data_IF_645966396913
#
_entry.id   IF_645966396913
#
_cell.length_a   1.000
_cell.length_b   1.000
_cell.length_c   1.000
_cell.angle_alpha   90.00
_cell.angle_beta   90.00
_cell.angle_gamma   90.00
#
_symmetry.space_group_name_H-M   'P 1'
#
loop_
_entity.id
_entity.type
_entity.pdbx_description
1 polymer ?
#
# COMPACT_ATOMS: atom_id res chain seq x y z
N UNK A 1 8.05 -6.78 -21.81
CA UNK A 1 8.35 -6.05 -20.73
C UNK A 1 8.60 -6.37 -19.33
N UNK A 2 7.27 -7.45 -18.43
CA UNK A 2 7.54 -7.47 -17.20
C UNK A 2 8.88 -8.64 -16.63
N UNK A 3 9.35 -9.48 -17.73
CA UNK A 3 10.70 -10.28 -17.60
C UNK A 3 11.82 -9.03 -17.28
N UNK A 4 11.46 -8.19 -18.17
CA UNK A 4 12.64 -7.22 -18.63
C UNK A 4 12.65 -6.77 -17.05
N UNK A 5 11.46 -5.96 -16.78
CA UNK A 5 11.18 -5.12 -15.67
C UNK A 5 11.75 -5.74 -14.26
N UNK A 6 11.55 -7.45 -14.12
CA UNK A 6 11.95 -8.11 -12.86
C UNK A 6 13.23 -8.46 -12.79
N UNK A 7 14.27 -8.68 -13.79
CA UNK A 7 15.55 -8.84 -14.30
C UNK A 7 16.19 -7.48 -13.60
N UNK A 8 15.35 -6.55 -14.10
CA UNK A 8 16.14 -4.67 -13.82
C UNK A 8 15.99 -4.43 -11.93
N UNK A 9 14.97 -4.83 -11.66
CA UNK A 9 14.58 -4.94 -10.37
C UNK A 9 15.73 -5.60 -9.42
N UNK A 10 15.53 -6.63 -9.51
CA UNK A 10 16.69 -7.93 -9.17
C UNK A 10 17.86 -7.43 -9.25
N UNK A 11 18.73 -6.93 -10.37
CA UNK A 11 19.87 -6.80 -10.31
C UNK A 11 20.08 -5.26 -9.57
N UNK A 12 18.84 -4.33 -10.22
CA UNK A 12 19.41 -3.28 -8.77
C UNK A 12 19.81 -3.07 -7.14
N UNK A 13 18.46 -4.37 -7.18
CA UNK A 13 18.72 -4.60 -5.39
C UNK A 13 19.83 -5.12 -4.82
N UNK A 14 20.63 -5.68 -5.73
CA UNK A 14 21.72 -6.13 -5.25
C UNK A 14 23.32 -5.44 -4.57
N UNK A 15 22.69 -4.43 -5.49
CA UNK A 15 23.75 -2.89 -5.46
C UNK A 15 24.11 -1.89 -4.31
N UNK A 16 22.60 -2.07 -3.72
CA UNK A 16 22.44 -0.53 -2.64
C UNK A 16 23.26 -0.98 -1.21
N UNK A 17 22.80 -0.39 -0.27
CA UNK A 17 22.98 -0.08 0.83
C UNK A 17 21.63 1.17 1.27
N UNK A 18 21.70 1.12 2.51
CA UNK A 18 19.97 1.90 3.23
C UNK A 18 20.44 3.14 3.05
N UNK A 19 21.58 3.79 3.16
CA UNK A 19 22.26 5.15 2.75
C UNK A 19 21.45 5.73 1.31
N UNK A 20 22.53 4.38 0.17
CA UNK A 20 21.98 4.43 -1.08
C UNK A 20 20.47 4.58 -1.58
N UNK A 21 19.70 3.72 -1.32
CA UNK A 21 18.02 3.35 -1.38
C UNK A 21 17.55 4.42 -0.81
N UNK A 22 18.15 5.31 0.54
CA UNK A 22 17.25 6.46 1.03
C UNK A 22 17.71 7.51 -0.19
N UNK A 23 19.14 7.65 -0.67
CA UNK A 23 18.77 8.90 -1.63
C UNK A 23 18.20 8.51 -3.26
N UNK A 24 18.24 7.07 -3.55
CA UNK A 24 17.57 6.88 -4.92
C UNK A 24 15.67 6.83 -4.28
N UNK A 25 15.35 6.56 -3.53
CA UNK A 25 14.02 6.78 -3.28
C UNK A 25 13.35 8.33 -3.21
N UNK A 26 14.32 9.07 -2.10
CA UNK A 26 13.67 11.14 -2.69
C UNK A 26 13.88 10.90 -4.36
N UNK A 27 14.96 10.72 -5.29
CA UNK A 27 15.05 10.70 -6.82
C UNK A 27 13.79 10.22 -7.46
N UNK A 28 13.61 9.12 -7.04
CA UNK A 28 12.49 8.07 -7.74
C UNK A 28 11.25 9.12 -7.36
N UNK A 29 10.82 9.42 -5.86
CA UNK A 29 9.81 10.26 -5.23
C UNK A 29 9.40 11.60 -5.74
N UNK A 30 10.67 12.00 -6.59
CA UNK A 30 10.21 13.44 -7.35
C UNK A 30 10.15 13.09 -8.39
N UNK A 31 10.63 12.32 -9.59
CA UNK A 31 10.17 11.89 -10.44
C UNK A 31 8.63 11.29 -10.86
N UNK A 32 8.39 10.66 -9.42
CA UNK A 32 6.90 10.16 -9.49
C UNK A 32 6.12 11.45 -8.90
N UNK A 33 6.17 12.54 -8.55
CA UNK A 33 5.53 13.43 -8.08
C UNK A 33 5.00 14.35 -8.99
N UNK A 34 6.83 14.72 -9.90
CA UNK A 34 6.58 15.36 -11.08
C UNK A 34 5.74 14.64 -12.31
N UNK A 35 6.14 13.56 -12.30
CA UNK A 35 5.20 12.99 -13.66
C UNK A 35 3.62 13.39 -13.16
N UNK A 36 3.33 12.64 -12.31
CA UNK A 36 1.34 12.93 -11.95
C UNK A 36 1.36 14.28 -11.70
N UNK A 37 2.27 15.13 -11.69
CA UNK A 37 1.74 16.39 -11.55
C UNK A 37 1.98 17.22 -13.30
N UNK A 38 2.60 16.82 -13.85
CA UNK A 38 2.86 17.26 -15.38
C UNK A 38 1.72 16.68 -16.39
N UNK A 39 1.10 15.21 -16.23
CA UNK A 39 -0.11 14.28 -16.53
C UNK A 39 -1.50 15.04 -16.64
N UNK A 40 -1.50 15.21 -14.38
CA UNK A 40 -3.00 16.25 -14.37
C UNK A 40 -3.08 17.65 -14.93
N UNK A 41 -1.75 18.36 -15.42
CA UNK A 41 -1.89 19.82 -15.59
C UNK A 41 -2.01 19.10 -17.12
N UNK A 42 -1.42 18.98 -18.02
CA UNK A 42 -1.97 18.63 -19.47
C UNK A 42 -3.38 17.82 -19.25
N UNK A 43 -3.87 16.89 -18.63
CA UNK A 43 -5.14 16.25 -18.81
C UNK A 43 -6.48 17.59 -18.67
N UNK A 44 -6.30 18.41 -17.59
CA UNK A 44 -6.95 19.69 -17.21
C UNK A 44 -7.28 20.72 -18.36
N UNK A 45 -6.03 20.87 -19.03
CA UNK A 45 -5.82 21.15 -20.10
C UNK A 45 -6.85 20.87 -21.11
N UNK A 46 -6.66 19.68 -21.64
CA UNK A 46 -7.14 19.03 -22.48
C UNK A 46 -8.51 18.45 -22.31
N UNK A 47 -9.14 18.47 -21.27
CA UNK A 47 -10.42 18.22 -20.74
C UNK A 47 -11.28 19.62 -20.69
N UNK A 48 -10.49 20.95 -21.25
CA UNK A 48 -11.60 22.34 -21.19
C UNK A 48 -11.39 22.83 -20.01
N UNK A 49 -10.30 22.18 -19.17
CA UNK A 49 -10.38 23.47 -18.14
C UNK A 49 -11.11 22.74 -16.51
N UNK A 50 -10.60 23.10 -15.50
CA UNK A 50 -10.86 22.77 -14.41
C UNK A 50 -12.42 22.40 -14.09
N UNK A 51 -13.54 23.31 -14.80
CA UNK A 51 -14.43 23.99 -14.63
C UNK A 51 -15.16 22.48 -15.72
N UNK A 52 -14.37 22.20 -16.64
CA UNK A 52 -15.52 20.92 -17.82
C UNK A 52 -15.21 19.37 -16.79
N UNK A 53 -13.89 19.57 -16.23
CA UNK A 53 -14.14 18.29 -15.08
C UNK A 53 -15.07 18.17 -13.95
N UNK A 54 -15.19 19.37 -13.31
CA UNK A 54 -16.41 19.32 -12.36
C UNK A 54 -17.54 19.40 -12.79
N UNK A 55 -18.19 19.56 -14.38
CA UNK A 55 -19.49 19.54 -14.83
C UNK A 55 -19.45 18.03 -15.13
N UNK A 56 -18.29 17.69 -15.84
CA UNK A 56 -18.17 15.76 -16.04
C UNK A 56 -18.51 15.25 -14.66
N UNK A 57 -17.50 15.43 -13.73
CA UNK A 57 -17.71 14.87 -12.66
C UNK A 57 -19.43 14.72 -12.30
N UNK A 58 -20.28 15.84 -11.88
CA UNK A 58 -21.73 15.92 -11.77
C UNK A 58 -22.29 15.07 -12.72
N UNK A 59 -21.95 14.57 -13.92
CA UNK A 59 -22.83 13.29 -14.28
C UNK A 59 -22.63 12.39 -13.78
N UNK A 60 -21.74 12.35 -13.35
CA UNK A 60 -21.35 10.86 -12.50
C UNK A 60 -22.35 10.76 -10.87
N UNK A 61 -23.78 9.74 -10.95
CA UNK A 61 -23.77 10.04 -9.29
C UNK A 61 -23.48 10.03 -8.42
N UNK A 62 -23.84 10.82 -7.09
CA UNK A 62 -23.18 10.54 -6.22
C UNK A 62 -21.62 10.57 -5.69
N UNK A 63 -20.97 10.87 -7.17
CA UNK A 63 -19.43 11.07 -7.18
C UNK A 63 -18.81 12.26 -6.33
N UNK A 64 -19.72 13.43 -6.66
CA UNK A 64 -19.13 14.70 -6.01
C UNK A 64 -19.61 14.38 -4.30
N UNK A 65 -20.85 13.69 -3.96
CA UNK A 65 -21.23 13.46 -2.76
C UNK A 65 -20.13 13.23 -1.49
N UNK A 66 -20.46 14.02 -0.32
CA UNK A 66 -19.30 13.36 0.61
C UNK A 66 -19.65 12.27 0.85
N UNK A 67 -21.00 11.39 1.13
CA UNK A 67 -21.21 9.93 1.37
C UNK A 67 -21.79 9.52 0.18
N UNK A 68 -21.38 9.82 -0.86
CA UNK A 68 -22.27 9.32 -1.68
C UNK A 68 -21.12 8.43 -3.11
N UNK A 69 -21.44 7.53 -3.22
CA UNK A 69 -20.85 6.06 -4.05
C UNK A 69 -21.27 6.07 -5.88
N UNK A 70 -20.43 6.42 -6.74
CA UNK A 70 -20.96 6.39 -8.09
C UNK A 70 -20.74 4.33 -7.88
N UNK A 71 -21.87 4.25 -8.71
CA UNK A 71 -21.86 3.05 -9.48
C UNK A 71 -21.82 2.58 -10.43
N UNK A 72 -20.81 2.23 -11.12
CA UNK A 72 -20.74 1.94 -12.87
C UNK A 72 -21.30 1.00 -13.09
N UNK A 73 -22.32 1.30 -13.83
CA UNK A 73 -23.46 0.01 -14.70
C UNK A 73 -22.15 -1.28 -15.23
N UNK A 74 -22.51 -2.13 -15.05
CA UNK A 74 -21.64 -3.53 -15.25
C UNK A 74 -22.26 -4.42 -16.16
N UNK A 75 -22.17 -5.15 -16.80
CA UNK A 75 -22.80 -6.58 -17.81
C UNK A 75 -21.18 -7.55 -17.58
N UNK A 76 -21.31 -8.51 -17.13
CA UNK A 76 -19.99 -9.67 -16.69
C UNK A 76 -18.73 -8.95 -16.62
N UNK A 77 -18.42 -7.39 -15.93
CA UNK A 77 -17.52 -7.09 -15.19
C UNK A 77 -17.27 -5.90 -16.05
N UNK A 78 -18.30 -5.49 -17.49
CA UNK A 78 -17.81 -4.80 -18.77
C UNK A 78 -18.57 -3.82 -17.91
N UNK A 79 -18.25 -2.55 -18.50
CA UNK A 79 -18.82 -0.81 -18.17
C UNK A 79 -19.34 -1.15 -19.08
N UNK A 80 -20.83 -0.66 -18.88
CA UNK A 80 -21.36 -0.60 -20.36
C UNK A 80 -21.44 1.22 -20.11
N UNK A 81 -21.66 1.49 -21.77
CA UNK A 81 -21.61 2.86 -22.18
C UNK A 81 -22.74 2.71 -23.72
N UNK A 82 -23.51 4.27 -23.51
CA UNK A 82 -24.38 4.47 -24.58
C UNK A 82 -23.88 6.12 -25.06
N UNK A 83 -24.35 6.27 -26.18
CA UNK A 83 -24.03 7.38 -27.18
C UNK A 83 -22.80 7.99 -26.47
N UNK A 84 -21.68 7.53 -26.42
CA UNK A 84 -20.11 7.37 -26.17
C UNK A 84 -19.69 7.99 -24.73
N UNK A 85 -20.98 7.89 -23.53
CA UNK A 85 -20.43 7.54 -22.48
C UNK A 85 -21.12 7.04 -21.54
N UNK A 86 -19.99 6.24 -20.33
CA UNK A 86 -20.31 5.47 -19.59
C UNK A 86 -21.18 5.72 -18.65
N UNK A 87 -22.23 4.42 -18.64
CA UNK A 87 -23.38 4.39 -17.71
C UNK A 87 -23.18 4.12 -16.34
N UNK A 88 -23.68 5.05 -15.52
CA UNK A 88 -23.85 4.89 -13.69
C UNK A 88 -25.35 4.49 -13.34
N UNK A 89 -25.44 3.69 -12.54
CA UNK A 89 -26.55 3.15 -11.74
C UNK A 89 -26.87 4.75 -10.89
N UNK A 90 -28.29 4.05 -10.11
CA UNK A 90 -28.59 5.05 -9.04
C UNK A 90 -27.26 5.68 -7.90
N UNK A 91 -26.86 6.37 -7.46
CA UNK A 91 -26.06 6.93 -6.20
C UNK A 91 -26.39 6.18 -5.54
N UNK A 92 -25.39 5.14 -5.00
CA UNK A 92 -25.62 4.93 -3.61
C UNK A 92 -25.19 5.79 -2.47
N UNK A 93 -24.98 5.26 -1.24
CA UNK A 93 -23.95 6.00 -0.23
C UNK A 93 -23.68 4.74 0.85
N UNK A 94 -22.53 5.55 1.05
CA UNK A 94 -21.60 4.68 2.35
C UNK A 94 -22.52 4.89 3.62
N UNK A 95 -22.40 3.70 3.97
CA UNK A 95 -22.81 3.19 4.92
C UNK A 95 -22.10 4.07 6.21
N UNK A 96 -22.46 4.19 7.65
CA UNK A 96 -20.96 4.75 8.54
C UNK A 96 -19.68 3.47 8.56
N UNK A 97 -20.52 1.96 8.71
CA UNK A 97 -19.65 0.88 8.87
C UNK A 97 -18.57 1.16 7.60
N UNK A 98 -19.14 1.23 6.47
CA UNK A 98 -18.15 1.04 5.25
C UNK A 98 -17.38 2.39 5.63
N UNK A 99 -17.29 3.86 6.05
CA UNK A 99 -17.02 4.70 6.52
C UNK A 99 -15.28 4.31 7.21
N UNK A 100 -15.71 4.22 8.31
CA UNK A 100 -15.34 3.91 9.31
C UNK A 100 -13.88 2.81 8.54
N UNK A 101 -14.73 1.41 7.85
CA UNK A 101 -13.80 0.96 7.28
C UNK A 101 -12.89 1.33 6.33
N UNK A 102 -13.49 2.10 5.59
CA UNK A 102 -11.99 3.07 4.53
C UNK A 102 -10.91 3.74 5.52
N UNK A 103 -11.77 3.84 6.10
CA UNK A 103 -10.50 4.85 7.21
C UNK A 103 -9.47 3.96 7.71
N UNK A 104 -9.99 2.62 7.94
CA UNK A 104 -8.79 1.61 8.64
C UNK A 104 -7.46 1.72 7.56
N UNK A 105 -7.62 1.92 6.45
CA UNK A 105 -6.63 2.21 5.89
C UNK A 105 -5.21 2.27 6.20
N UNK A 106 -5.43 3.98 7.25
CA UNK A 106 -4.42 4.25 7.99
C UNK A 106 -3.66 3.65 8.72
N UNK A 107 -4.08 2.33 8.96
CA UNK A 107 -4.14 1.57 10.49
C UNK A 107 -2.99 0.58 9.54
N UNK A 108 -2.80 0.46 8.66
CA UNK A 108 -1.75 -0.55 8.19
C UNK A 108 -0.11 0.12 8.05
N UNK A 109 -0.20 1.49 8.14
CA UNK A 109 1.06 1.90 8.39
C UNK A 109 1.56 1.34 9.56
N UNK A 110 1.32 2.00 10.68
CA UNK A 110 1.68 1.04 11.81
C UNK A 110 2.41 -0.59 11.89
N UNK A 111 1.97 -1.11 10.37
CA UNK A 111 1.84 -2.68 10.47
C UNK A 111 3.60 -3.09 9.69
N UNK A 112 3.53 -1.76 8.60
CA UNK A 112 4.74 -2.01 7.83
C UNK A 112 6.44 -1.92 8.57
N UNK A 113 7.11 -2.83 8.24
CA UNK A 113 8.58 -2.85 8.80
C UNK A 113 9.09 -2.11 8.00
N UNK A 114 8.89 -1.60 6.54
CA UNK A 114 10.05 -1.03 5.65
C UNK A 114 9.75 0.54 6.06
N UNK A 115 8.37 1.15 6.52
CA UNK A 115 7.83 2.21 7.25
C UNK A 115 8.55 2.26 8.31
N UNK A 116 8.56 1.76 9.42
CA UNK A 116 8.65 1.89 10.66
C UNK A 116 10.73 2.25 10.82
N UNK A 117 11.06 1.16 9.83
CA UNK A 117 13.00 1.47 9.58
C UNK A 117 13.30 2.87 9.58
N UNK A 118 12.82 3.24 8.65
CA UNK A 118 13.03 4.78 8.23
C UNK A 118 12.65 6.00 8.97
N UNK A 119 11.45 5.53 10.20
CA UNK A 119 11.58 6.23 11.43
C UNK A 119 11.98 5.92 12.07
N UNK A 120 13.09 4.92 12.35
CA UNK A 120 13.94 4.73 13.29
C UNK A 120 15.65 4.99 12.95
N UNK A 121 15.54 5.49 11.32
CA UNK A 121 16.57 5.91 10.71
C UNK A 121 16.61 7.60 11.00
N UNK A 122 15.67 8.37 11.60
CA UNK A 122 15.24 9.92 12.02
C UNK A 122 16.63 9.98 13.16
N UNK A 123 18.12 11.10 12.47
CA UNK A 123 18.75 11.65 13.13
C UNK A 123 17.87 12.67 14.79
N UNK A 124 17.34 13.26 14.67
CA UNK A 124 16.77 14.42 15.06
C UNK A 124 15.39 14.39 15.20
N UNK A 125 14.68 13.67 16.58
CA UNK A 125 13.37 14.16 16.76
C UNK A 125 12.51 15.41 15.97
N UNK A 126 13.44 16.45 16.78
CA UNK A 126 13.36 18.01 15.79
C UNK A 126 13.17 17.30 13.91
N UNK A 127 13.65 16.66 13.52
CA UNK A 127 13.29 16.55 11.94
C UNK A 127 11.75 15.96 11.77
N UNK A 128 11.07 15.38 13.08
CA UNK A 128 9.82 14.56 12.50
C UNK A 128 8.75 15.68 12.30
N UNK A 129 8.86 16.86 12.53
CA UNK A 129 7.60 17.51 11.91
C UNK A 129 8.05 18.05 10.75
N UNK A 130 9.17 18.63 10.37
CA UNK A 130 9.40 18.47 8.76
C UNK A 130 8.89 17.65 8.37
N UNK A 131 9.39 16.07 8.37
CA UNK A 131 9.43 14.89 8.11
C UNK A 131 7.45 14.88 7.33
N UNK A 132 6.68 15.03 8.58
CA UNK A 132 5.47 14.77 8.95
C UNK A 132 4.81 15.74 7.53
N UNK A 133 4.93 16.80 7.75
CA UNK A 133 4.89 18.09 6.77
C UNK A 133 4.94 17.66 5.18
N UNK A 134 5.95 17.32 4.59
CA UNK A 134 6.02 16.93 3.78
C UNK A 134 5.53 16.25 3.22
N UNK A 135 5.76 14.83 3.93
CA UNK A 135 4.84 13.57 3.46
C UNK A 135 3.43 13.44 3.22
N UNK A 136 2.90 14.64 4.03
CA UNK A 136 1.00 14.80 4.62
C UNK A 136 1.06 15.65 2.97
N UNK A 137 1.54 16.57 2.41
CA UNK A 137 1.55 17.64 1.72
C UNK A 137 1.65 16.79 0.11
N UNK A 138 2.66 16.05 -0.02
CA UNK A 138 2.95 15.37 -1.16
C UNK A 138 1.58 14.27 -1.40
N UNK A 139 1.58 13.66 -0.05
CA UNK A 139 0.34 12.38 -0.44
C UNK A 139 -0.81 13.12 -0.47
N UNK A 140 -1.22 14.11 -0.33
CA UNK A 140 -2.49 15.23 -0.65
C UNK A 140 -2.49 15.27 -1.91
N UNK A 141 -1.14 15.95 -2.39
CA UNK A 141 -1.50 16.27 -3.75
C UNK A 141 -1.06 15.17 -4.92
N UNK A 142 0.01 13.94 -4.44
CA UNK A 142 -0.86 12.92 -5.06
C UNK A 142 -2.10 12.35 -5.04
N UNK A 143 -2.72 11.74 -4.16
CA UNK A 143 -3.64 11.36 -4.09
C UNK A 143 -5.10 11.69 -4.84
N UNK A 144 -4.94 13.26 -4.81
CA UNK A 144 -5.69 14.09 -5.44
C UNK A 144 -5.70 14.36 -7.24
N UNK A 145 -4.32 14.05 -7.74
CA UNK A 145 -3.92 13.93 -8.52
C UNK A 145 -4.57 12.66 -9.52
N UNK A 146 -3.84 11.72 -8.25
CA UNK A 146 -4.12 9.95 -9.18
C UNK A 146 -6.35 10.10 -9.53
N UNK A 147 -6.64 10.71 -8.21
CA UNK A 147 -8.45 10.71 -8.63
C UNK A 147 -9.08 11.59 -9.59
N UNK A 148 -7.97 12.81 -9.98
CA UNK A 148 -8.41 13.52 -10.75
C UNK A 148 -8.30 13.00 -12.39
N UNK A 149 -7.05 12.33 -12.33
CA UNK A 149 -6.75 12.15 -13.56
C UNK A 149 -7.61 10.53 -13.93
N UNK A 150 -7.76 10.05 -12.89
CA UNK A 150 -8.58 8.99 -13.21
C UNK A 150 -10.23 9.82 -13.94
N UNK A 151 -10.97 10.59 -13.43
CA UNK A 151 -12.13 11.41 -14.15
C UNK A 151 -11.87 11.84 -15.34
N UNK A 152 -10.53 12.45 -15.42
CA UNK A 152 -10.35 13.22 -16.74
C UNK A 152 -10.29 11.83 -17.92
N UNK A 153 -9.31 10.28 -17.11
CA UNK A 153 -9.20 9.66 -18.16
C UNK A 153 -10.86 9.11 -18.60
N UNK A 154 -11.83 9.18 -18.12
CA UNK A 154 -13.19 8.48 -17.85
C UNK A 154 -14.19 9.54 -18.53
N UNK A 155 -14.01 10.83 -19.01
CA UNK A 155 -14.39 12.07 -19.97
C UNK A 155 -13.49 11.80 -20.86
N UNK A 156 -12.54 11.63 -21.04
CA UNK A 156 -11.67 12.17 -22.81
C UNK A 156 -11.66 10.48 -23.17
N UNK A 157 -11.76 9.19 -22.64
CA UNK A 157 -11.76 7.76 -23.25
C UNK A 157 -13.41 6.90 -22.53
N UNK A 158 -13.77 7.65 -22.20
CA UNK A 158 -15.15 6.49 -21.94
C UNK A 158 -15.88 5.53 -22.45
N UNK A 159 -14.86 5.11 -23.78
CA UNK A 159 -15.00 3.70 -24.20
C UNK A 159 -14.15 3.22 -24.01
N UNK A 160 -12.81 3.63 -23.25
CA UNK A 160 -12.01 3.00 -23.55
C UNK A 160 -11.51 2.09 -21.64
N UNK A 161 -10.65 1.22 -21.35
CA UNK A 161 -10.40 0.38 -20.18
C UNK A 161 -11.95 0.10 -19.35
N UNK A 162 -12.77 -0.58 -20.09
CA UNK A 162 -13.98 -0.54 -19.65
C UNK A 162 -14.62 -1.78 -18.28
N UNK A 163 -12.88 -2.69 -18.25
CA UNK A 163 -12.83 -3.38 -16.74
C UNK A 163 -11.71 -3.10 -15.72
N UNK A 164 -12.48 -3.26 -14.60
CA UNK A 164 -11.33 -2.67 -13.20
C UNK A 164 -9.85 -3.05 -13.71
N UNK A 165 -9.44 -3.63 -14.16
CA UNK A 165 -8.13 -4.03 -14.19
C UNK A 165 -7.66 -3.35 -15.34
N UNK A 166 -8.16 -3.05 -16.58
CA UNK A 166 -7.42 -2.61 -17.71
C UNK A 166 -7.71 -0.60 -17.39
N UNK A 167 -8.48 -0.38 -16.19
CA UNK A 167 -8.61 0.83 -15.98
C UNK A 167 -7.91 1.04 -15.53
N UNK A 168 -6.69 0.57 -14.89
CA UNK A 168 -5.65 0.81 -14.02
C UNK A 168 -4.74 1.46 -14.74
N UNK A 169 -4.24 1.01 -16.11
CA UNK A 169 -3.79 1.51 -17.25
C UNK A 169 -4.03 3.29 -17.31
N UNK A 170 -4.98 3.95 -16.82
CA UNK A 170 -5.31 5.55 -17.78
C UNK A 170 -4.14 6.28 -17.48
N UNK A 171 -3.30 6.65 -16.44
CA UNK A 171 -2.07 7.07 -16.52
C UNK A 171 -1.12 6.49 -17.71
N UNK A 172 -0.84 5.44 -18.20
CA UNK A 172 -0.27 4.93 -19.72
C UNK A 172 -1.01 6.07 -20.38
N UNK A 173 -2.21 5.62 -21.06
CA UNK A 173 -3.01 5.94 -21.70
C UNK A 173 -3.01 7.43 -21.71
N UNK A 174 -3.34 8.10 -21.39
CA UNK A 174 -3.42 9.91 -20.56
C UNK A 174 -1.45 10.56 -21.35
N UNK A 175 -0.73 9.47 -20.36
CA UNK A 175 1.13 9.65 -21.21
C UNK A 175 1.21 9.48 -22.46
N UNK A 176 0.71 8.56 -22.94
CA UNK A 176 0.91 8.36 -24.29
C UNK A 176 0.15 9.39 -25.56
N UNK A 177 -0.70 9.81 -25.00
CA UNK A 177 -2.03 10.72 -25.79
C UNK A 177 -1.51 11.89 -25.91
N UNK A 178 -0.93 12.56 -24.60
CA UNK A 178 -0.91 13.99 -24.36
C UNK A 178 0.36 14.29 -24.98
N UNK A 179 1.47 13.52 -25.07
CA UNK A 179 2.69 13.74 -25.09
C UNK A 179 3.49 12.92 -25.76
N UNK A 180 4.95 13.75 -27.01
CA UNK A 180 5.57 13.43 -27.69
C UNK A 180 5.96 12.13 -27.03
N UNK A 181 6.80 11.26 -28.10
CA UNK A 181 7.31 9.60 -27.17
C UNK A 181 8.05 9.92 -26.47
N UNK A 182 9.21 10.83 -26.21
CA UNK A 182 10.02 11.04 -25.47
C UNK A 182 9.65 11.54 -24.15
N UNK A 183 8.81 12.53 -23.91
CA UNK A 183 7.95 13.21 -22.81
C UNK A 183 7.05 12.33 -22.09
N UNK A 184 6.70 11.57 -23.16
CA UNK A 184 6.16 9.84 -22.85
C UNK A 184 6.30 9.26 -21.92
N UNK A 185 7.82 9.06 -22.73
CA UNK A 185 9.11 7.65 -21.80
C UNK A 185 9.27 8.38 -20.84
N UNK A 186 9.50 9.62 -20.40
CA UNK A 186 10.18 10.20 -19.11
C UNK A 186 8.96 10.26 -18.11
N UNK A 187 7.50 10.25 -18.68
CA UNK A 187 6.97 10.09 -17.42
C UNK A 187 6.18 8.66 -16.98
N UNK A 188 6.15 8.11 -18.05
CA UNK A 188 6.26 6.50 -17.97
C UNK A 188 7.26 5.72 -16.90
N UNK A 189 8.29 6.59 -17.56
CA UNK A 189 9.49 5.81 -16.13
C UNK A 189 9.54 6.57 -15.18
N UNK A 190 8.30 7.39 -14.26
CA UNK A 190 7.69 7.46 -12.94
C UNK A 190 7.07 6.64 -12.59
N UNK A 191 6.11 5.68 -13.14
CA UNK A 191 5.55 4.65 -13.18
C UNK A 191 6.96 3.40 -12.57
N UNK A 192 7.74 3.36 -13.74
CA UNK A 192 8.79 2.06 -13.42
C UNK A 192 9.54 2.40 -11.80
N UNK A 193 9.89 3.74 -11.87
CA UNK A 193 10.34 4.15 -10.47
C UNK A 193 9.52 3.71 -9.16
N UNK A 194 8.20 4.15 -9.23
CA UNK A 194 7.05 3.81 -7.84
C UNK A 194 7.51 1.78 -7.92
N UNK A 195 7.72 1.55 -9.03
CA UNK A 195 7.07 0.28 -8.72
C UNK A 195 8.54 -0.57 -8.10
N UNK A 196 10.28 0.09 -9.04
CA UNK A 196 11.22 -0.21 -8.29
C UNK A 196 11.57 -0.06 -7.13
N UNK A 197 10.94 1.16 -6.84
CA UNK A 197 11.45 1.51 -5.19
C UNK A 197 10.48 1.04 -3.72
N UNK A 198 9.43 0.04 -4.02
CA UNK A 198 8.56 -0.65 -3.53
C UNK A 198 8.80 -1.88 -3.36
N UNK A 199 9.16 -2.52 -4.78
CA UNK A 199 9.15 -3.72 -5.08
C UNK A 199 10.86 -4.00 -4.37
N UNK A 200 11.93 -3.58 -4.78
CA UNK A 200 13.25 -3.81 -4.04
C UNK A 200 13.35 -3.57 -2.07
N UNK A 201 12.49 -2.81 -1.75
CA UNK A 201 12.31 -2.85 0.04
C UNK A 201 11.77 -4.09 0.39
N UNK A 202 10.65 -4.32 -0.90
CA UNK A 202 9.77 -5.52 -0.46
C UNK A 202 10.60 -6.85 -0.46
N UNK A 203 10.95 -6.97 -1.43
CA UNK A 203 11.84 -8.07 -1.58
C UNK A 203 12.87 -8.76 -0.86
N UNK A 204 13.69 -6.85 -0.52
CA UNK A 204 14.91 -7.02 0.50
C UNK A 204 14.40 -7.86 1.43
N UNK A 205 13.57 -6.90 2.45
CA UNK A 205 13.05 -7.66 3.71
C UNK A 205 12.65 -8.51 3.82
N UNK A 206 11.91 -9.26 2.70
CA UNK A 206 11.21 -10.76 2.85
C UNK A 206 12.38 -11.30 2.75
N UNK A 207 13.62 -11.83 1.44
CA UNK A 207 14.85 -12.86 1.44
C UNK A 207 15.90 -11.92 2.85
N UNK A 208 16.07 -11.07 3.21
CA UNK A 208 16.53 -10.82 4.40
C UNK A 208 15.97 -11.72 5.95
N UNK A 209 14.77 -11.46 5.94
CA UNK A 209 14.09 -11.95 6.91
C UNK A 209 13.81 -13.56 6.84
N UNK A 210 14.08 -14.14 5.62
CA UNK A 210 14.68 -15.27 5.49
C UNK A 210 15.92 -16.39 6.02
N UNK A 211 16.64 -15.00 5.03
CA UNK A 211 18.44 -15.59 5.67
C UNK A 211 18.48 -15.68 6.79
N UNK A 212 18.15 -14.19 7.66
CA UNK A 212 18.54 -13.96 8.93
C UNK A 212 17.74 -14.52 9.63
N UNK A 213 16.41 -14.68 10.26
CA UNK A 213 15.92 -15.31 11.20
C UNK A 213 15.45 -16.43 10.86
N UNK A 214 15.05 -16.82 9.75
CA UNK A 214 14.78 -18.49 9.22
C UNK A 214 16.09 -19.32 9.39
N UNK A 215 16.60 -18.84 8.04
CA UNK A 215 17.96 -19.64 7.55
C UNK A 215 19.15 -19.57 8.68
N UNK A 216 19.62 -18.36 9.44
CA UNK A 216 20.35 -18.63 10.30
C UNK A 216 20.15 -18.35 11.73
N UNK A 217 19.10 -18.06 11.98
CA UNK A 217 17.94 -17.79 13.19
C UNK A 217 18.02 -19.09 13.56
N UNK A 218 17.12 -20.25 12.83
CA UNK A 218 17.03 -21.39 13.22
C UNK A 218 17.58 -22.63 12.62
N UNK A 219 17.33 -22.31 11.48
CA UNK A 219 18.10 -23.74 10.83
C UNK A 219 19.58 -24.04 10.71
N UNK A 220 20.04 -23.08 10.93
CA UNK A 220 22.04 -23.14 10.44
C UNK A 220 22.90 -21.65 11.28
N UNK A 221 22.61 -21.96 12.50
CA UNK A 221 23.11 -21.10 13.87
C UNK A 221 24.89 -20.60 13.17
N UNK A 222 25.79 -21.44 13.01
CA UNK A 222 26.98 -21.08 12.71
C UNK A 222 27.30 -21.37 11.00
N UNK A 223 26.34 -20.71 10.70
CA UNK A 223 26.44 -19.87 8.73
C UNK A 223 27.16 -18.74 8.81
N UNK A 224 28.32 -18.74 8.52
CA UNK A 224 29.21 -17.76 8.34
C UNK A 224 28.43 -16.71 6.53
N UNK A 225 29.06 -15.45 7.25
CA UNK A 225 28.47 -14.10 6.29
C UNK A 225 28.30 -14.27 4.68
N UNK A 226 29.43 -15.12 4.44
CA UNK A 226 29.34 -15.64 2.76
C UNK A 226 28.18 -16.82 2.38
N UNK A 227 27.56 -17.47 3.52
CA UNK A 227 26.82 -18.40 2.57
C UNK A 227 25.40 -18.00 3.05
N UNK A 228 25.54 -16.87 4.28
CA UNK A 228 24.00 -15.91 4.55
C UNK A 228 23.92 -14.90 3.22
N UNK A 229 24.71 -14.54 2.83
CA UNK A 229 24.55 -13.73 1.65
C UNK A 229 23.82 -14.47 0.58
N UNK A 230 24.64 -15.25 -0.01
CA UNK A 230 24.12 -16.39 -0.65
C UNK A 230 22.79 -16.75 -0.80
N UNK A 231 22.66 -17.37 0.55
CA UNK A 231 20.94 -17.71 0.50
C UNK A 231 19.97 -16.31 0.71
N UNK A 232 20.59 -15.12 0.82
CA UNK A 232 19.64 -14.00 0.48
C UNK A 232 19.34 -14.13 -1.06
N UNK A 233 19.90 -13.44 -1.66
CA UNK A 233 20.13 -13.65 -2.96
C UNK A 233 19.66 -14.58 -3.62
N UNK A 234 19.65 -16.10 -3.49
CA UNK A 234 18.72 -17.27 -3.73
C UNK A 234 17.14 -16.94 -3.06
N UNK A 235 16.98 -16.29 -2.39
CA UNK A 235 15.53 -16.17 -1.63
C UNK A 235 15.25 -15.13 -2.50
N UNK A 236 15.72 -13.98 -2.61
CA UNK A 236 15.00 -12.88 -3.56
C UNK A 236 14.97 -13.50 -4.95
N UNK A 237 15.92 -14.10 -5.65
CA UNK A 237 15.70 -14.82 -6.81
C UNK A 237 13.90 -15.47 -7.03
N UNK A 238 14.28 -16.73 -5.83
CA UNK A 238 12.75 -17.53 -5.69
C UNK A 238 11.70 -16.67 -5.26
N UNK A 239 11.55 -15.67 -4.80
CA UNK A 239 10.26 -14.63 -4.41
C UNK A 239 10.04 -13.69 -5.87
N UNK A 240 10.83 -13.58 -6.08
CA UNK A 240 10.82 -12.87 -7.56
C UNK A 240 9.82 -13.51 -8.70
N UNK A 241 10.15 -14.76 -8.87
CA UNK A 241 9.98 -16.13 -9.83
C UNK A 241 8.46 -16.08 -9.53
N UNK A 242 8.29 -16.27 -8.08
CA UNK A 242 7.08 -16.16 -7.48
C UNK A 242 5.87 -15.46 -8.10
N UNK A 243 6.72 -14.08 -7.48
CA UNK A 243 5.70 -13.12 -7.93
C UNK A 243 5.69 -12.74 -9.46
N UNK A 244 6.47 -13.11 -10.12
CA UNK A 244 6.01 -13.47 -11.71
C UNK A 244 5.39 -14.01 -11.90
N UNK A 245 4.74 -15.21 -11.52
CA UNK A 245 3.80 -16.12 -11.76
C UNK A 245 2.79 -15.72 -11.40
N UNK A 246 2.48 -14.96 -10.15
CA UNK A 246 1.01 -13.99 -9.84
C UNK A 246 0.84 -13.04 -10.19
N UNK A 247 2.03 -12.23 -11.10
CA UNK A 247 1.95 -11.26 -11.88
C UNK A 247 1.39 -11.57 -13.38
N UNK A 248 1.27 -13.11 -13.86
CA UNK A 248 1.35 -13.47 -15.05
C UNK A 248 -0.76 -13.57 -15.65
N UNK A 249 -1.58 -13.14 -14.44
CA UNK A 249 -2.60 -13.04 -13.93
C UNK A 249 -3.24 -11.48 -14.13
N UNK A 250 -3.75 -11.43 -15.78
CA UNK A 250 -4.10 -10.07 -16.95
C UNK A 250 -5.26 -9.88 -15.83
N UNK A 251 -6.53 -10.51 -15.21
CA UNK A 251 -7.56 -9.72 -14.72
C UNK A 251 -7.12 -9.83 -13.43
N UNK A 252 -6.05 -10.07 -12.65
CA UNK A 252 -6.00 -9.32 -11.33
C UNK A 252 -5.85 -7.65 -11.02
N UNK A 253 -6.40 -6.88 -10.68
CA UNK A 253 -6.51 -5.79 -10.03
C UNK A 253 -5.77 -5.45 -8.69
N UNK A 254 -4.84 -4.40 -9.30
CA UNK A 254 -3.29 -3.88 -8.89
C UNK A 254 -3.93 -3.56 -7.34
N UNK A 255 -4.64 -2.33 -7.27
CA UNK A 255 -5.22 -2.30 -5.72
C UNK A 255 -5.77 -3.63 -5.04
N UNK A 256 -6.45 -4.30 -5.58
CA UNK A 256 -7.18 -5.23 -4.95
C UNK A 256 -6.24 -6.39 -3.93
N UNK A 257 -5.11 -6.72 -5.06
CA UNK A 257 -3.72 -7.29 -4.15
C UNK A 257 -2.86 -6.51 -3.12
N UNK A 258 -2.73 -5.66 -3.51
CA UNK A 258 -2.11 -4.33 -2.44
C UNK A 258 -3.21 -4.26 -1.19
N UNK A 259 -4.64 -4.12 -1.28
CA UNK A 259 -5.09 -3.96 -0.03
C UNK A 259 -5.28 -5.18 0.54
N UNK A 260 -5.46 -6.46 -0.09
CA UNK A 260 -5.24 -7.47 1.18
C UNK A 260 -3.92 -7.44 1.43
N UNK A 261 -2.54 -7.69 0.70
CA UNK A 261 -1.30 -7.48 1.44
C UNK A 261 -0.70 -6.30 2.48
N UNK A 262 -1.67 -5.01 2.23
CA UNK A 262 -1.83 -4.24 3.33
C UNK A 262 -2.57 -4.41 4.14
N UNK A 263 -3.66 -5.53 4.27
CA UNK A 263 -4.61 -5.79 5.41
C UNK A 263 -3.90 -6.93 6.44
N UNK A 264 -3.17 -7.88 5.93
CA UNK A 264 -2.41 -8.60 6.84
C UNK A 264 -1.18 -8.25 7.49
N UNK A 265 -0.17 -7.04 6.40
CA UNK A 265 0.56 -6.20 7.81
C UNK A 265 0.29 -5.84 8.58
N UNK A 266 -0.76 -4.78 8.04
CA UNK A 266 -1.52 -3.91 9.84
C UNK A 266 -2.24 -4.70 10.15
N UNK A 267 -2.79 -5.91 10.36
CA UNK A 267 -3.33 -6.42 11.09
C UNK A 267 -2.55 -7.36 12.18
N UNK A 268 -1.80 -7.85 11.69
CA UNK A 268 -0.46 -8.48 11.88
C UNK A 268 0.65 -7.90 12.93
N UNK A 269 1.08 -6.98 12.46
CA UNK A 269 1.70 -6.20 13.12
C UNK A 269 1.25 -4.85 13.89
N UNK A 270 0.47 -4.34 13.07
CA UNK A 270 0.54 -2.84 13.43
C UNK A 270 -0.41 -2.94 14.91
N UNK A 271 -1.38 -3.59 15.17
CA UNK A 271 -1.65 -3.66 16.80
C UNK A 271 -0.70 -3.77 17.69
N UNK A 272 0.30 -4.82 17.52
CA UNK A 272 1.43 -5.06 18.50
C UNK A 272 2.45 -4.00 18.70
N UNK A 273 2.63 -3.28 17.32
CA UNK A 273 3.38 -1.96 17.20
C UNK A 273 2.65 -0.57 18.10
N UNK A 274 1.67 -0.51 18.00
CA UNK A 274 0.71 0.39 19.09
C UNK A 274 0.63 0.03 20.40
N UNK A 275 0.62 -1.05 20.93
CA UNK A 275 0.25 -1.30 22.23
C UNK A 275 1.68 -1.41 22.94
N UNK A 276 2.54 -1.73 22.05
CA UNK A 276 4.24 -1.69 22.53
C UNK A 276 4.51 -0.38 22.88
N UNK A 277 4.25 0.82 21.66
CA UNK A 277 4.26 1.96 22.50
C UNK A 277 3.08 2.81 23.41
N UNK A 278 2.33 2.35 23.84
CA UNK A 278 1.39 3.41 24.53
C UNK A 278 0.79 2.49 25.50
N UNK A 279 0.96 0.78 25.89
CA UNK A 279 0.83 -0.07 26.79
C UNK A 279 1.67 -1.08 27.92
N UNK A 280 2.36 -0.73 28.90
CA UNK A 280 3.28 -1.68 29.30
C UNK A 280 2.79 -2.65 29.87
N UNK A 281 1.21 -3.12 29.95
CA UNK A 281 1.37 -4.61 30.10
C UNK A 281 1.62 -5.54 29.23
N UNK A 282 1.88 -5.08 27.90
CA UNK A 282 2.08 -5.95 26.99
C UNK A 282 2.71 -7.39 27.21
N UNK A 283 2.30 -8.18 26.99
CA UNK A 283 3.21 -10.11 27.16
C UNK A 283 3.78 -10.21 26.07
N UNK A 284 4.64 -11.34 26.11
CA UNK A 284 5.40 -11.90 25.04
C UNK A 284 4.34 -13.06 24.18
N UNK A 285 3.26 -13.91 25.16
CA UNK A 285 2.11 -14.05 24.97
C UNK A 285 1.27 -13.33 24.51
N UNK A 286 0.54 -12.31 24.42
CA UNK A 286 -0.20 -11.24 24.36
C UNK A 286 0.14 -10.54 23.16
N UNK A 287 1.72 -10.86 22.34
CA UNK A 287 2.07 -10.01 21.28
C UNK A 287 1.84 -11.30 20.00
N UNK A 288 2.25 -12.53 20.21
CA UNK A 288 1.88 -13.31 19.89
C UNK A 288 0.80 -14.06 19.21
N UNK A 289 0.02 -13.85 20.36
CA UNK A 289 -1.94 -14.40 20.27
C UNK A 289 -2.09 -13.04 19.32
N UNK A 290 -2.25 -11.70 19.49
CA UNK A 290 -2.44 -10.71 18.89
C UNK A 290 -1.78 -10.95 17.29
N UNK A 291 -0.57 -11.43 16.93
CA UNK A 291 -0.33 -11.28 15.33
C UNK A 291 -0.79 -12.81 14.95
N UNK A 292 -0.86 -13.79 15.67
CA UNK A 292 -1.55 -15.06 14.71
C UNK A 292 -3.41 -14.58 14.74
N UNK A 293 -3.83 -13.89 15.71
CA UNK A 293 -5.48 -13.27 15.67
C UNK A 293 -5.55 -12.63 14.38
N UNK A 294 -4.57 -11.09 14.22
CA UNK A 294 -5.04 -10.57 13.69
C UNK A 294 -4.46 -11.08 11.92
N UNK A 295 -3.42 -11.94 12.19
CA UNK A 295 -2.94 -12.55 10.57
C UNK A 295 -3.80 -13.15 10.08
N UNK A 296 -4.82 -14.44 10.99
CA UNK A 296 -5.55 -14.86 10.10
C UNK A 296 -6.99 -14.49 10.04
N UNK A 297 -7.19 -13.56 11.22
CA UNK A 297 -8.25 -13.12 10.42
C UNK A 297 -9.08 -12.39 8.97
N UNK A 298 -7.72 -12.16 9.20
CA UNK A 298 -7.52 -11.38 7.17
C UNK A 298 -7.91 -12.35 6.41
N UNK A 299 -7.21 -13.77 6.27
CA UNK A 299 -7.55 -14.98 5.55
C UNK A 299 -9.45 -14.61 5.97
N UNK A 300 -9.67 -15.44 7.17
CA UNK A 300 -11.03 -15.89 7.30
C UNK A 300 -12.00 -14.68 7.49
N UNK A 301 -11.92 -13.38 7.28
CA UNK A 301 -12.84 -12.14 6.82
C UNK A 301 -12.54 -11.99 5.42
N UNK A 302 -11.31 -12.22 4.34
CA UNK A 302 -11.63 -12.48 2.85
C UNK A 302 -12.31 -13.27 2.60
N UNK A 303 -12.12 -14.15 2.67
CA UNK A 303 -12.18 -15.81 2.12
C UNK A 303 -13.53 -16.45 2.48
N UNK A 304 -14.07 -15.62 4.12
CA UNK A 304 -15.50 -16.80 4.65
C UNK A 304 -16.41 -15.55 4.95
N UNK A 305 -16.26 -14.57 5.48
CA UNK A 305 -16.64 -13.63 5.87
C UNK A 305 -17.65 -12.58 5.12
N UNK A 306 -16.59 -12.00 4.33
CA UNK A 306 -16.97 -10.62 3.27
C UNK A 306 -17.53 -11.34 1.98
N UNK A 307 -17.65 -12.33 1.66
CA UNK A 307 -18.48 -13.14 0.66
C UNK A 307 -19.84 -12.92 1.48
N UNK A 308 -20.27 -13.30 2.19
CA UNK A 308 -21.60 -13.05 2.87
C UNK A 308 -22.28 -11.78 2.37
N UNK A 309 -21.64 -10.75 2.43
CA UNK A 309 -22.23 -9.57 1.98
C UNK A 309 -22.67 -8.56 2.78
N UNK A 310 -23.45 -7.38 2.73
CA UNK A 310 -24.21 -6.86 3.56
C UNK A 310 -23.14 -5.77 4.91
N UNK A 311 -23.44 -6.39 5.86
CA UNK A 311 -22.40 -5.26 7.04
C UNK A 311 -21.11 -6.13 6.79
N UNK A 312 -20.90 -7.33 6.26
CA UNK A 312 -19.80 -7.99 6.08
C UNK A 312 -19.17 -8.04 5.01
N UNK A 313 -19.34 -7.15 4.16
CA UNK A 313 -18.65 -6.52 2.92
C UNK A 313 -17.67 -5.81 2.77
N UNK A 314 -17.49 -5.57 4.18
CA UNK A 314 -16.36 -4.50 4.54
C UNK A 314 -14.69 -4.79 4.54
N UNK A 315 -14.25 -3.51 4.18
CA UNK A 315 -12.46 -4.01 4.06
C UNK A 315 -12.13 -4.86 5.83
N UNK A 316 -11.47 -5.79 5.35
CA UNK A 316 -11.00 -7.30 6.14
C UNK A 316 -9.79 -6.14 6.97
N UNK A 317 -9.21 -5.15 6.67
CA UNK A 317 -8.24 -4.78 7.88
C UNK A 317 -8.67 -4.17 9.21
N UNK A 318 -10.35 -3.86 8.87
CA UNK A 318 -10.86 -3.49 10.10
C UNK A 318 -11.32 -3.96 11.38
N UNK A 319 -11.51 -5.57 10.70
CA UNK A 319 -12.43 -6.46 11.73
C UNK A 319 -11.22 -7.17 11.94
N UNK A 320 -10.01 -7.52 11.10
CA UNK A 320 -8.68 -8.49 11.73
C UNK A 320 -8.04 -7.35 12.95
N UNK A 321 -7.64 -5.97 12.96
CA UNK A 321 -7.08 -5.29 13.81
C UNK A 321 -8.01 -4.94 15.01
N UNK A 322 -8.88 -5.42 14.82
CA UNK A 322 -10.06 -5.50 16.15
C UNK A 322 -9.49 -6.76 16.89
N UNK A 323 -9.70 -7.52 16.20
CA UNK A 323 -9.66 -9.01 17.00
C UNK A 323 -8.15 -9.27 17.46
N UNK A 324 -6.90 -8.53 16.63
CA UNK A 324 -5.64 -9.03 16.95
C UNK A 324 -5.64 -7.91 18.44
N UNK A 325 -6.30 -6.45 18.59
CA UNK A 325 -6.37 -5.99 19.60
C UNK A 325 -6.88 -6.47 20.75
N UNK A 326 -7.96 -7.54 20.76
CA UNK A 326 -8.60 -7.92 21.41
C UNK A 326 -7.70 -8.67 22.19
N UNK A 327 -7.03 -9.74 21.29
CA UNK A 327 -5.93 -10.66 21.90
C UNK A 327 -5.09 -10.94 21.77
N UNK A 328 -4.30 -9.48 21.95
CA UNK A 328 -3.00 -9.05 22.93
C UNK A 328 -3.95 -8.71 24.26
N UNK A 329 -4.86 -7.88 24.49
CA UNK A 329 -5.35 -7.76 25.72
C UNK A 329 -5.64 -8.59 26.79
N UNK A 330 -6.37 -9.17 25.43
CA UNK A 330 -6.88 -10.70 26.82
C UNK A 330 -5.47 -11.84 27.29
N UNK A 331 -5.03 -11.71 26.24
CA UNK A 331 -3.82 -12.39 26.93
C UNK A 331 -2.89 -12.11 27.56
N UNK A 332 -2.43 -10.75 26.82
CA UNK A 332 -1.57 -10.56 28.07
C UNK A 332 -2.36 -10.45 29.30
N UNK A 333 -3.67 -9.84 29.85
CA UNK A 333 -4.09 -9.80 31.06
C UNK A 333 -4.36 -11.19 31.89
N UNK A 334 -4.36 -12.29 31.01
CA UNK A 334 -4.44 -13.68 31.19
C UNK A 334 -2.95 -13.97 31.63
N UNK A 335 -1.55 -13.57 30.99
CA UNK A 335 -0.42 -14.20 31.27
C UNK A 335 0.09 -12.91 32.63
N UNK A 336 1.32 -13.42 32.68
CA UNK A 336 2.31 -13.07 33.89
C UNK A 336 2.48 -11.83 33.69
N UNK A 337 2.71 -11.14 34.35
CA UNK A 337 3.15 -9.42 34.21
C UNK A 337 4.69 -9.51 33.35
N UNK A 338 4.90 -8.36 32.36
CA UNK A 338 5.94 -8.67 31.56
C UNK A 338 7.14 -8.10 32.80
N UNK A 339 8.26 -8.61 32.57
CA UNK A 339 9.53 -8.48 33.39
C UNK A 339 9.86 -7.47 33.90
N UNK A 340 10.53 -6.91 35.04
CA UNK A 340 10.88 -5.56 35.76
C UNK A 340 11.88 -4.78 34.57
N UNK A 341 12.64 -5.27 33.60
CA UNK A 341 13.68 -4.61 32.59
C UNK A 341 12.74 -4.73 31.88
N UNK A 342 11.80 -4.85 31.22
CA UNK A 342 10.75 -4.46 29.94
C UNK A 342 10.25 -3.10 30.52
N UNK A 343 9.31 -3.49 31.62
CA UNK A 343 8.92 -1.86 32.19
C UNK A 343 9.69 -1.03 32.71
N UNK A 344 10.86 -0.87 33.41
CA UNK A 344 11.71 -0.29 33.40
C UNK A 344 12.31 0.65 31.87
N UNK A 345 12.61 -0.07 30.85
CA UNK A 345 12.57 0.36 29.52
C UNK A 345 11.25 1.02 29.07
N UNK A 346 11.12 0.57 29.47
CA UNK A 346 9.37 1.31 28.50
C UNK A 346 8.80 2.68 29.51
N UNK A 347 9.00 2.92 30.92
CA UNK A 347 9.20 3.92 31.26
C UNK A 347 10.68 4.66 30.91
N UNK A 348 11.86 4.40 30.70
CA UNK A 348 13.00 5.21 30.14
C UNK A 348 12.51 5.24 29.20
N UNK A 349 12.03 5.01 27.71
CA UNK A 349 11.35 5.42 26.39
C UNK A 349 10.41 6.77 26.86
N UNK A 350 9.08 6.77 27.73
CA UNK A 350 8.31 7.48 27.69
C UNK A 350 9.01 8.76 28.42
N UNK A 351 9.78 8.64 28.76
CA UNK A 351 10.50 9.89 29.50
C UNK A 351 12.07 10.69 28.90
N UNK A 352 12.27 9.77 27.56
CA UNK A 352 13.25 10.16 27.18
C UNK A 352 12.82 11.27 26.18
N UNK A 353 13.74 12.68 26.32
CA UNK A 353 13.79 13.65 25.91
C UNK A 353 15.09 14.31 25.43
N UNK A 354 15.44 14.79 24.41
CA UNK A 354 16.26 14.24 23.19
C UNK A 354 17.50 15.26 23.21
#
# INVERSE_FOLDING_TARGET
IMIAGALFVICYTFIGGFLAESASDFMQGIIMFVSLSVVLIAGISKAGGISAIIENAKQIPGFLEFFGIARPALQDGVQQVSEGRALFGEAGSYSFLTVVSTMSWGLGYFGMPQVLLKFMAIRKSGELTLSRRIATIWCAVSLTAAVAIGIIGRVLYPTALLTQSTSENIFIVLSTEFFFPLLAGIVMAGILAATISSSDSYLLIAASAFSKNIYHGIMKKDAGDKTILLITRITLIAIAAFAMIIALDENSVIFTVVSFAWAGFGATFGPIMLFSLFWKRVTRSGAIAGMLAGGSMVFVWKLLIKPMGGIFGIYELLPAFIASCIAIVAVSLLSGEPSREILDEFERAKAYEE
#
